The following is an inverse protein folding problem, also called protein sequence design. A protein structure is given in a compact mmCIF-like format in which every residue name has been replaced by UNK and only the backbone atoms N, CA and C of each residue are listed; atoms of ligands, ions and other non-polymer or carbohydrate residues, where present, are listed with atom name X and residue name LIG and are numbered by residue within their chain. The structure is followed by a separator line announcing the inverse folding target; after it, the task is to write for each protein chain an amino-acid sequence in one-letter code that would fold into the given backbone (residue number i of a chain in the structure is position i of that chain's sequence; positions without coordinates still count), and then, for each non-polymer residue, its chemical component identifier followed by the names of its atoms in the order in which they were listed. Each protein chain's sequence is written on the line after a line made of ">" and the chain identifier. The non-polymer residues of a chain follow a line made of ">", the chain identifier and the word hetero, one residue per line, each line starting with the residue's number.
data_IF_333837348832
#
_entry.id   IF_333837348832
#
_cell.length_a   1.000
_cell.length_b   1.000
_cell.length_c   1.000
_cell.angle_alpha   90.00
_cell.angle_beta   90.00
_cell.angle_gamma   90.00
#
_symmetry.space_group_name_H-M   'P 1'
#
loop_
_entity.id
_entity.type
_entity.pdbx_description
1 polymer ?
#
# COMPACT_ATOMS: atom_id res chain seq x y z
N UNK A 1 -87.66 69.22 -51.01
CA UNK A 1 -87.83 68.30 -49.28
C UNK A 1 -87.44 67.54 -49.10
N UNK A 2 -86.47 67.19 -48.26
CA UNK A 2 -86.01 67.44 -47.08
C UNK A 2 -86.00 66.01 -46.44
N UNK A 3 -84.69 65.41 -46.43
CA UNK A 3 -83.72 65.57 -45.11
C UNK A 3 -84.49 65.74 -44.27
N UNK A 4 -84.50 64.42 -43.48
CA UNK A 4 -84.17 64.36 -41.97
C UNK A 4 -83.31 62.78 -41.71
N UNK A 5 -82.37 62.98 -40.72
CA UNK A 5 -81.71 63.92 -40.23
C UNK A 5 -80.65 62.71 -39.10
N UNK A 6 -79.15 63.54 -39.34
CA UNK A 6 -77.93 62.55 -39.16
C UNK A 6 -77.94 62.96 -37.05
N UNK A 7 -79.12 62.52 -36.46
CA UNK A 7 -79.30 62.51 -34.97
C UNK A 7 -79.66 61.89 -34.08
N UNK A 8 -80.31 60.58 -35.01
CA UNK A 8 -80.63 59.16 -34.37
C UNK A 8 -79.06 58.90 -34.68
N UNK A 9 -78.00 58.88 -35.04
CA UNK A 9 -77.04 57.92 -34.93
C UNK A 9 -76.09 58.15 -33.91
N UNK A 10 -76.18 59.07 -33.62
CA UNK A 10 -75.14 60.26 -32.53
C UNK A 10 -75.55 59.22 -30.99
N UNK A 11 -76.94 59.07 -30.67
CA UNK A 11 -77.50 58.93 -29.50
C UNK A 11 -77.30 57.19 -28.85
N UNK A 12 -76.68 56.41 -30.19
CA UNK A 12 -76.13 54.78 -29.71
C UNK A 12 -74.77 55.01 -29.43
N UNK A 13 -74.01 55.87 -30.16
CA UNK A 13 -72.50 55.71 -30.37
C UNK A 13 -71.71 56.63 -29.09
N UNK A 14 -72.37 57.42 -28.32
CA UNK A 14 -72.14 57.95 -26.68
C UNK A 14 -72.57 56.90 -25.83
N UNK A 15 -72.85 55.77 -25.42
CA UNK A 15 -73.86 54.67 -24.79
C UNK A 15 -72.47 53.70 -24.65
N UNK A 16 -71.23 54.16 -24.04
CA UNK A 16 -70.50 53.02 -23.37
C UNK A 16 -69.90 51.71 -24.38
N UNK A 17 -68.87 52.50 -25.24
CA UNK A 17 -67.69 52.93 -25.07
C UNK A 17 -66.72 52.16 -23.35
N UNK A 18 -67.70 52.19 -22.72
CA UNK A 18 -67.54 51.34 -21.00
C UNK A 18 -67.81 50.05 -21.26
N UNK A 19 -68.15 49.77 -21.84
CA UNK A 19 -68.43 48.00 -22.36
C UNK A 19 -67.27 47.50 -22.98
N UNK A 20 -66.41 47.76 -23.97
CA UNK A 20 -65.20 47.42 -24.38
C UNK A 20 -64.02 47.28 -23.59
N UNK A 21 -63.86 48.31 -22.63
CA UNK A 21 -62.64 48.35 -22.03
C UNK A 21 -62.51 47.14 -20.61
N UNK A 22 -63.82 46.48 -20.40
CA UNK A 22 -63.64 45.37 -19.81
C UNK A 22 -63.65 43.74 -20.04
N UNK A 23 -63.73 44.02 -21.66
CA UNK A 23 -63.29 42.68 -22.71
C UNK A 23 -62.31 42.55 -23.22
N UNK A 24 -61.44 43.22 -22.99
CA UNK A 24 -59.57 42.81 -23.73
C UNK A 24 -59.15 42.56 -22.34
N UNK A 25 -59.38 41.98 -21.00
CA UNK A 25 -58.32 41.86 -19.86
C UNK A 25 -58.10 40.31 -19.81
N UNK A 26 -59.49 39.75 -20.16
CA UNK A 26 -59.76 38.33 -20.13
C UNK A 26 -58.98 37.47 -21.34
N UNK A 27 -58.68 37.45 -22.20
CA UNK A 27 -57.55 37.13 -23.55
C UNK A 27 -56.46 37.79 -23.61
N UNK A 28 -55.45 37.90 -22.56
CA UNK A 28 -54.65 38.29 -22.55
C UNK A 28 -53.10 37.81 -21.09
N UNK A 29 -53.93 36.91 -20.67
CA UNK A 29 -53.57 35.73 -19.79
C UNK A 29 -52.79 34.79 -20.92
N UNK A 30 -51.54 35.18 -21.06
CA UNK A 30 -50.79 34.99 -22.24
C UNK A 30 -50.52 32.88 -21.78
N UNK A 31 -51.07 32.40 -23.32
CA UNK A 31 -50.14 31.57 -23.14
C UNK A 31 -49.17 31.49 -22.87
N UNK A 32 -48.05 31.33 -22.17
CA UNK A 32 -46.40 31.43 -21.74
C UNK A 32 -46.64 30.10 -21.60
N UNK A 33 -46.01 29.56 -22.77
CA UNK A 33 -45.26 27.98 -23.41
C UNK A 33 -44.46 28.06 -22.21
N UNK A 34 -45.08 27.07 -21.24
CA UNK A 34 -43.55 26.70 -20.19
C UNK A 34 -43.21 25.73 -21.13
N UNK A 35 -41.92 26.07 -21.85
CA UNK A 35 -40.87 25.85 -22.00
C UNK A 35 -40.34 25.11 -20.67
N UNK A 36 -40.81 23.97 -20.53
CA UNK A 36 -40.27 23.60 -19.39
C UNK A 36 -38.75 23.44 -20.33
N UNK A 37 -38.19 24.21 -19.23
CA UNK A 37 -36.37 24.04 -19.37
C UNK A 37 -36.36 22.99 -18.59
N UNK A 38 -35.85 22.01 -19.25
CA UNK A 38 -35.67 20.40 -18.58
C UNK A 38 -34.39 21.00 -17.79
N UNK A 39 -34.43 20.87 -16.35
CA UNK A 39 -33.45 21.04 -15.64
C UNK A 39 -32.61 19.89 -15.86
N UNK A 40 -31.20 20.81 -16.51
CA UNK A 40 -30.21 19.68 -16.72
C UNK A 40 -29.79 19.05 -15.95
N UNK A 41 -30.11 17.68 -16.36
CA UNK A 41 -29.83 16.50 -14.99
C UNK A 41 -28.56 16.35 -14.90
N UNK A 42 -27.59 16.91 -13.43
CA UNK A 42 -26.52 16.32 -13.70
C UNK A 42 -26.47 15.33 -14.08
N UNK A 43 -25.09 14.90 -15.06
CA UNK A 43 -25.19 13.31 -15.80
C UNK A 43 -23.98 13.32 -14.86
N UNK A 44 -23.72 11.90 -13.65
CA UNK A 44 -22.85 11.72 -13.46
C UNK A 44 -21.77 10.63 -14.09
N UNK A 45 -20.39 11.44 -14.13
CA UNK A 45 -19.35 10.57 -14.83
C UNK A 45 -18.91 9.19 -14.03
N UNK A 46 -19.12 8.06 -14.91
CA UNK A 46 -18.53 6.77 -14.53
C UNK A 46 -17.10 6.16 -15.13
N UNK A 47 -16.26 5.60 -14.15
CA UNK A 47 -15.30 4.56 -14.89
C UNK A 47 -15.45 3.75 -15.37
N UNK A 48 -14.84 2.92 -16.17
CA UNK A 48 -15.32 1.76 -17.28
C UNK A 48 -14.75 0.77 -16.15
N UNK A 49 -15.94 -0.62 -16.36
CA UNK A 49 -15.33 -1.67 -15.22
C UNK A 49 -14.29 -2.72 -15.66
N UNK A 50 -13.97 -2.45 -16.54
CA UNK A 50 -12.48 -2.93 -17.03
C UNK A 50 -11.56 -2.28 -16.46
N UNK A 51 -11.25 -0.97 -15.74
CA UNK A 51 -10.34 -0.59 -15.12
C UNK A 51 -10.26 -0.45 -13.72
N UNK A 52 -11.66 -0.17 -13.35
CA UNK A 52 -12.01 -0.13 -11.86
C UNK A 52 -11.24 -1.11 -10.95
N UNK A 53 -10.65 -1.00 -10.14
CA UNK A 53 -9.87 -1.93 -9.01
C UNK A 53 -8.35 -0.74 -8.32
N UNK A 54 -8.33 -1.56 -7.34
CA UNK A 54 -6.81 -1.50 -6.77
C UNK A 54 -5.36 -1.76 -7.62
N UNK A 55 -4.91 -0.96 -8.15
CA UNK A 55 -3.69 -0.62 -8.75
C UNK A 55 -2.22 -0.08 -8.25
N UNK A 56 -0.94 -0.47 -8.07
CA UNK A 56 0.28 -0.57 -7.31
C UNK A 56 1.21 -0.49 -8.66
N UNK A 57 2.32 0.37 -8.52
CA UNK A 57 3.38 0.57 -9.37
C UNK A 57 4.69 0.57 -8.20
N UNK A 58 5.82 -0.04 -8.44
CA UNK A 58 6.38 -0.29 -7.50
C UNK A 58 7.47 0.81 -7.97
N UNK A 59 8.53 1.71 -7.46
CA UNK A 59 9.35 3.05 -7.47
C UNK A 59 9.80 2.80 -6.45
N UNK A 60 11.64 2.35 -6.47
CA UNK A 60 12.68 2.95 -5.35
C UNK A 60 12.00 2.64 -4.43
N UNK A 61 11.13 1.59 -3.75
CA UNK A 61 11.00 0.60 -2.62
C UNK A 61 9.30 1.27 -2.21
N UNK A 62 8.86 2.41 -2.86
CA UNK A 62 7.20 3.05 -2.37
C UNK A 62 6.42 2.11 -3.63
N UNK A 63 4.99 2.70 -3.23
CA UNK A 63 4.06 2.22 -4.41
C UNK A 63 3.34 3.51 -4.77
N UNK A 64 3.62 3.64 -6.15
CA UNK A 64 2.78 4.73 -6.75
C UNK A 64 1.40 3.76 -6.87
N UNK A 65 0.38 4.00 -6.62
CA UNK A 65 -1.44 3.82 -6.03
C UNK A 65 -2.20 4.30 -7.11
N UNK A 66 -3.50 3.73 -7.99
CA UNK A 66 -4.37 4.07 -8.85
C UNK A 66 -5.31 3.03 -8.41
N UNK A 67 -6.52 4.34 -7.77
CA UNK A 67 -8.22 3.39 -7.58
C UNK A 67 -8.91 3.92 -8.22
N UNK A 68 -9.38 3.13 -9.18
CA UNK A 68 -10.55 3.23 -9.54
C UNK A 68 -11.86 2.90 -9.31
N UNK A 69 -12.81 3.49 -8.55
CA UNK A 69 -14.11 2.99 -8.12
C UNK A 69 -14.88 3.19 -9.39
N UNK A 70 -16.16 3.33 -8.96
CA UNK A 70 -17.47 3.69 -9.89
C UNK A 70 -17.23 5.36 -10.49
N UNK A 71 -17.16 5.74 -9.47
CA UNK A 71 -17.35 7.12 -9.72
C UNK A 71 -16.01 8.29 -8.86
N UNK A 72 -15.03 7.24 -8.61
CA UNK A 72 -13.28 8.36 -8.39
C UNK A 72 -12.19 7.31 -9.37
N UNK A 73 -11.63 8.76 -9.68
CA UNK A 73 -10.40 8.26 -10.04
C UNK A 73 -9.28 8.75 -8.55
N UNK A 74 -8.65 7.84 -8.02
CA UNK A 74 -7.69 8.47 -6.87
C UNK A 74 -6.23 7.66 -7.28
N UNK A 75 -5.44 8.58 -7.42
CA UNK A 75 -3.89 8.79 -7.35
C UNK A 75 -3.06 9.08 -6.70
N UNK A 76 -2.21 8.23 -6.45
CA UNK A 76 -0.97 9.00 -5.18
C UNK A 76 0.39 8.41 -6.09
N UNK A 77 1.12 9.40 -6.40
CA UNK A 77 2.47 9.50 -6.61
C UNK A 77 3.43 8.52 -6.03
N UNK A 78 4.34 7.96 -5.96
CA UNK A 78 4.96 7.26 -4.67
C UNK A 78 5.68 8.75 -3.92
N UNK A 79 5.70 9.60 -4.26
CA UNK A 79 6.46 10.59 -3.19
C UNK A 79 5.49 12.02 -3.13
N UNK A 80 4.07 12.03 -3.18
CA UNK A 80 2.91 12.87 -3.57
C UNK A 80 1.64 12.82 -2.54
N UNK A 81 1.02 13.95 -2.67
CA UNK A 81 -0.22 13.68 -1.88
C UNK A 81 -1.10 13.26 -2.46
N UNK A 82 -2.44 12.71 -2.28
CA UNK A 82 -3.42 12.11 -2.84
C UNK A 82 -3.92 12.91 -4.02
N UNK A 83 -4.42 12.66 -5.08
CA UNK A 83 -5.46 13.23 -5.85
C UNK A 83 -6.52 12.09 -5.74
N UNK A 84 -7.28 12.83 -5.39
CA UNK A 84 -9.31 12.42 -5.76
C UNK A 84 -9.61 13.22 -6.71
N UNK A 85 -10.58 12.57 -7.55
CA UNK A 85 -11.63 12.85 -8.92
C UNK A 85 -12.77 12.12 -8.78
N UNK A 86 -14.15 13.08 -8.70
CA UNK A 86 -15.54 12.05 -8.38
C UNK A 86 -15.83 12.97 -9.69
N UNK A 87 -16.87 11.90 -10.46
CA UNK A 87 -18.28 11.80 -10.59
C UNK A 87 -19.48 11.95 -10.19
N UNK A 88 -19.28 12.34 -9.19
CA UNK A 88 -20.82 12.69 -8.36
C UNK A 88 -20.69 14.03 -7.82
N UNK A 89 -19.04 14.62 -7.44
CA UNK A 89 -18.57 15.92 -7.45
C UNK A 89 -18.96 16.92 -8.81
N UNK A 90 -20.41 18.09 -8.49
CA UNK A 90 -20.11 19.12 -9.80
C UNK A 90 -19.27 20.82 -9.97
N UNK A 91 -17.95 20.78 -10.08
CA UNK A 91 -17.15 22.14 -9.22
C UNK A 91 -18.09 22.91 -10.25
N UNK A 92 -17.68 24.47 -9.20
CA UNK A 92 -18.42 25.46 -9.95
C UNK A 92 -17.78 26.37 -11.32
N UNK A 93 -16.48 25.91 -11.68
CA UNK A 93 -16.30 26.12 -12.79
C UNK A 93 -16.35 24.85 -13.68
N UNK A 94 -17.34 23.80 -13.31
CA UNK A 94 -17.65 23.02 -14.14
C UNK A 94 -18.71 22.79 -14.98
N UNK A 95 -19.91 24.22 -15.31
CA UNK A 95 -20.74 23.90 -16.08
C UNK A 95 -21.79 23.19 -15.45
N UNK A 96 -21.97 22.76 -14.99
CA UNK A 96 -22.74 21.60 -14.69
C UNK A 96 -22.28 19.81 -15.19
N UNK A 97 -20.82 20.02 -15.64
CA UNK A 97 -20.00 18.86 -15.83
C UNK A 97 -19.51 18.35 -14.27
N UNK A 98 -19.42 16.99 -13.86
CA UNK A 98 -18.76 16.31 -12.84
C UNK A 98 -17.30 16.48 -13.32
N UNK A 99 -16.47 16.33 -11.50
CA UNK A 99 -14.83 17.09 -11.71
C UNK A 99 -14.88 15.66 -12.44
N UNK A 100 -15.06 15.04 -12.46
CA UNK A 100 -14.32 13.47 -13.31
C UNK A 100 -14.77 13.06 -14.95
N UNK A 101 -13.67 13.68 -15.95
CA UNK A 101 -14.24 13.82 -16.99
C UNK A 101 -13.85 12.08 -17.76
N UNK A 102 -14.28 11.49 -18.14
CA UNK A 102 -13.77 10.33 -18.86
C UNK A 102 -14.22 10.01 -20.54
N UNK A 103 -13.28 10.21 -21.70
CA UNK A 103 -13.71 9.71 -22.54
C UNK A 103 -13.31 8.78 -23.47
N UNK A 104 -14.13 8.61 -24.53
CA UNK A 104 -14.66 7.17 -25.24
C UNK A 104 -13.53 6.36 -25.61
N UNK A 105 -13.00 5.23 -25.54
CA UNK A 105 -12.17 4.00 -25.97
C UNK A 105 -11.54 4.41 -27.02
N UNK A 106 -10.30 4.40 -27.21
CA UNK A 106 -9.88 4.87 -28.46
C UNK A 106 -9.99 3.35 -29.67
N UNK A 107 -9.18 3.98 -30.59
CA UNK A 107 -9.60 2.37 -31.63
C UNK A 107 -8.23 1.71 -31.20
N UNK A 108 -7.39 1.98 -30.41
CA UNK A 108 -6.48 1.41 -29.65
C UNK A 108 -6.79 0.83 -27.99
N UNK A 109 -7.90 1.12 -27.49
CA UNK A 109 -8.71 0.34 -26.39
C UNK A 109 -8.46 1.24 -25.36
N UNK A 110 -7.59 2.47 -25.60
CA UNK A 110 -7.57 3.25 -24.26
C UNK A 110 -9.13 4.31 -23.90
N UNK A 111 -8.80 4.41 -22.40
CA UNK A 111 -9.67 5.57 -22.50
C UNK A 111 -8.83 6.56 -21.45
N UNK A 112 -9.60 8.10 -22.13
CA UNK A 112 -8.69 9.38 -20.95
C UNK A 112 -9.94 9.46 -19.46
N UNK A 113 -8.75 9.21 -18.23
CA UNK A 113 -9.77 9.59 -17.41
C UNK A 113 -9.37 11.00 -16.54
N UNK A 114 -9.46 11.87 -16.31
CA UNK A 114 -8.86 13.36 -15.70
C UNK A 114 -9.91 14.03 -15.17
N UNK A 115 -8.83 15.26 -14.75
CA UNK A 115 -10.37 16.01 -13.93
C UNK A 115 -10.97 16.95 -15.25
N UNK A 116 -12.20 17.44 -15.49
CA UNK A 116 -12.79 18.48 -16.04
C UNK A 116 -12.12 19.79 -16.17
N UNK A 117 -11.90 19.76 -17.79
CA UNK A 117 -11.41 21.48 -18.06
C UNK A 117 -9.89 21.81 -17.44
N UNK A 118 -9.43 20.52 -17.47
CA UNK A 118 -7.97 20.47 -17.31
C UNK A 118 -7.07 19.44 -18.39
N UNK A 119 -5.79 19.63 -18.53
CA UNK A 119 -4.69 18.79 -19.89
C UNK A 119 -3.94 17.90 -19.12
N UNK A 120 -3.29 17.58 -19.94
CA UNK A 120 -2.18 16.10 -19.85
C UNK A 120 -2.54 15.30 -18.92
N UNK A 121 -4.04 15.09 -18.78
CA UNK A 121 -4.11 13.74 -17.87
C UNK A 121 -3.54 12.13 -18.68
N UNK A 122 -3.10 11.06 -18.17
CA UNK A 122 -2.94 9.96 -18.73
C UNK A 122 -4.11 9.46 -19.43
N UNK A 123 -3.39 8.20 -20.12
CA UNK A 123 -4.74 7.35 -20.87
C UNK A 123 -4.68 5.87 -20.05
N UNK A 124 -5.39 5.02 -19.64
CA UNK A 124 -5.63 3.78 -19.28
C UNK A 124 -6.19 2.68 -19.88
N UNK A 125 -5.61 1.47 -19.95
CA UNK A 125 -6.16 0.33 -20.63
C UNK A 125 -5.87 -1.05 -19.76
N UNK A 126 -6.88 -1.70 -19.38
CA UNK A 126 -6.20 -2.64 -18.81
C UNK A 126 -5.62 -3.82 -19.89
N UNK A 127 -4.73 -4.73 -19.61
CA UNK A 127 -3.61 -5.15 -20.29
C UNK A 127 -3.60 -6.86 -20.05
N UNK A 128 -2.97 -8.40 -20.32
CA UNK A 128 -2.15 -8.87 -19.71
C UNK A 128 -0.76 -8.56 -19.92
N UNK A 129 0.08 -8.50 -18.78
CA UNK A 129 1.40 -8.13 -18.67
C UNK A 129 2.31 -9.06 -17.75
N UNK A 130 3.05 -9.47 -18.29
CA UNK A 130 4.37 -10.60 -17.84
C UNK A 130 3.30 -11.69 -16.82
N UNK A 131 2.39 -12.42 -17.89
CA UNK A 131 1.16 -13.22 -17.75
C UNK A 131 0.16 -12.92 -16.62
N UNK A 132 0.21 -11.61 -15.86
CA UNK A 132 -0.90 -11.39 -14.69
C UNK A 132 -1.54 -9.78 -15.57
N UNK A 133 -2.86 -9.70 -14.80
CA UNK A 133 -3.51 -8.81 -15.38
C UNK A 133 -2.80 -7.86 -14.71
N UNK A 134 -2.53 -6.47 -16.05
CA UNK A 134 -2.27 -4.97 -15.40
C UNK A 134 -2.78 -3.83 -16.12
N UNK A 135 -2.35 -2.71 -15.31
CA UNK A 135 -3.23 -1.68 -16.03
C UNK A 135 -2.42 -0.95 -16.59
N UNK A 136 -2.13 -0.23 -17.42
CA UNK A 136 -1.30 0.48 -18.50
C UNK A 136 -1.10 1.67 -18.39
N UNK A 137 -0.95 2.65 -18.29
CA UNK A 137 -0.94 4.15 -17.70
C UNK A 137 -0.08 4.52 -19.04
N UNK A 138 -0.44 5.30 -20.11
CA UNK A 138 0.53 6.00 -21.00
C UNK A 138 0.04 7.77 -20.70
N UNK A 139 1.37 8.41 -20.55
CA UNK A 139 1.48 9.51 -20.10
C UNK A 139 2.42 10.44 -21.14
N UNK A 140 1.31 11.18 -22.00
CA UNK A 140 1.94 11.95 -23.24
C UNK A 140 2.70 12.87 -22.26
N UNK A 141 4.15 12.98 -22.88
CA UNK A 141 5.29 14.26 -22.72
C UNK A 141 5.42 15.19 -23.75
N UNK A 142 5.56 16.36 -23.54
CA UNK A 142 5.63 17.34 -24.73
C UNK A 142 7.33 17.22 -24.50
N UNK A 143 7.81 17.82 -25.96
CA UNK A 143 7.00 17.98 -27.17
C UNK A 143 6.52 16.29 -27.96
N UNK A 144 7.25 15.42 -27.96
CA UNK A 144 7.08 14.38 -28.91
C UNK A 144 7.30 13.00 -28.26
N UNK A 145 6.93 12.73 -26.52
CA UNK A 145 7.54 11.99 -25.88
C UNK A 145 6.20 11.70 -25.54
N UNK A 146 6.51 10.32 -24.46
CA UNK A 146 5.28 9.40 -23.84
C UNK A 146 5.78 8.36 -23.05
N UNK A 147 5.81 8.65 -22.22
CA UNK A 147 6.03 7.10 -20.47
C UNK A 147 4.71 6.22 -20.23
N UNK A 148 5.30 4.90 -20.33
CA UNK A 148 4.53 4.00 -20.22
C UNK A 148 4.75 3.78 -18.80
N UNK A 149 3.38 3.62 -17.85
CA UNK A 149 3.74 2.75 -16.92
C UNK A 149 3.00 1.31 -16.18
N UNK A 150 2.94 0.43 -15.80
CA UNK A 150 2.46 -0.72 -15.69
C UNK A 150 2.10 -1.10 -14.45
N UNK A 151 0.91 -0.75 -13.87
CA UNK A 151 0.74 -1.07 -12.89
C UNK A 151 -0.44 -2.28 -12.24
N UNK A 152 -0.31 -2.93 -11.59
CA UNK A 152 -0.33 -4.44 -10.95
C UNK A 152 -1.27 -4.35 -9.77
N UNK A 153 -2.43 -5.94 -9.68
CA UNK A 153 -2.78 -5.95 -7.89
C UNK A 153 -1.47 -6.15 -7.41
N UNK A 154 -1.54 -5.80 -5.81
CA UNK A 154 -0.73 -5.57 -4.89
C UNK A 154 -0.15 -7.27 -4.69
N UNK A 155 -0.98 -8.21 -4.55
CA UNK A 155 -0.82 -9.64 -5.01
C UNK A 155 0.47 -10.06 -6.01
N UNK A 156 0.48 -9.33 -6.93
CA UNK A 156 1.93 -9.42 -8.07
C UNK A 156 3.06 -9.12 -7.17
N UNK A 157 3.02 -7.90 -6.19
CA UNK A 157 4.72 -7.82 -5.73
C UNK A 157 4.60 -8.54 -4.14
N UNK A 158 4.04 -9.62 -3.98
CA UNK A 158 3.97 -10.81 -2.90
C UNK A 158 4.85 -11.57 -3.43
N UNK A 159 6.14 -11.47 -2.60
CA UNK A 159 7.08 -11.93 -2.13
C UNK A 159 6.49 -13.23 -1.62
N UNK A 160 6.79 -14.83 -2.00
CA UNK A 160 6.18 -15.75 -1.85
C UNK A 160 7.45 -16.16 -0.75
N UNK A 161 6.94 -16.18 0.88
CA UNK A 161 7.29 -17.24 1.73
C UNK A 161 7.47 -18.05 1.67
N UNK A 162 8.56 -18.60 2.37
CA UNK A 162 9.10 -20.30 2.38
C UNK A 162 9.22 -20.50 3.53
N UNK A 163 9.17 -21.55 4.12
CA UNK A 163 9.33 -22.27 5.62
C UNK A 163 11.05 -22.66 5.35
N UNK A 164 11.43 -21.59 6.42
CA UNK A 164 12.69 -22.31 7.28
C UNK A 164 12.65 -22.24 8.71
N UNK A 165 13.69 -22.96 8.73
CA UNK A 165 13.97 -23.30 10.56
C UNK A 165 14.18 -22.17 10.95
N UNK A 166 12.96 -21.79 11.98
CA UNK A 166 13.09 -20.31 13.12
C UNK A 166 13.21 -21.46 14.24
N UNK A 167 13.68 -19.96 15.03
CA UNK A 167 13.88 -20.55 16.99
C UNK A 167 12.09 -20.14 16.91
N UNK A 168 11.73 -21.09 18.67
CA UNK A 168 10.35 -21.06 18.65
C UNK A 168 10.25 -19.91 18.83
N UNK A 169 10.83 -19.39 19.47
CA UNK A 169 10.33 -17.76 20.22
C UNK A 169 11.32 -16.44 19.60
N UNK A 170 11.06 -15.32 20.03
CA UNK A 170 11.89 -14.18 19.69
C UNK A 170 13.68 -13.96 20.97
N UNK A 171 12.80 -14.83 21.51
CA UNK A 171 13.92 -14.79 23.00
C UNK A 171 13.54 -15.41 23.79
N UNK A 172 14.19 -16.30 25.46
CA UNK A 172 14.41 -17.54 25.97
C UNK A 172 13.04 -18.01 26.49
N UNK A 173 12.70 -18.91 26.91
CA UNK A 173 11.49 -19.44 27.90
C UNK A 173 12.44 -19.04 29.58
N UNK A 174 11.02 -18.77 30.25
CA UNK A 174 11.50 -19.20 31.94
C UNK A 174 11.21 -20.64 31.85
N UNK A 175 12.33 -21.03 33.30
CA UNK A 175 12.55 -22.35 33.49
C UNK A 175 12.21 -23.38 32.77
N UNK A 176 12.52 -23.13 31.19
CA UNK A 176 12.52 -24.27 30.46
C UNK A 176 13.72 -24.29 29.36
N UNK A 177 14.65 -25.11 29.33
CA UNK A 177 15.35 -24.77 28.23
C UNK A 177 15.15 -25.01 26.49
N UNK A 178 15.70 -23.96 26.12
CA UNK A 178 15.78 -23.81 24.59
C UNK A 178 17.03 -23.72 24.36
N UNK A 179 17.15 -24.26 22.82
CA UNK A 179 18.96 -23.97 22.04
C UNK A 179 19.20 -22.56 22.01
N UNK A 180 19.91 -22.25 22.12
CA UNK A 180 21.07 -21.13 22.31
C UNK A 180 22.49 -21.08 21.72
N UNK A 181 23.03 -19.99 21.12
CA UNK A 181 23.80 -19.88 20.35
C UNK A 181 24.58 -18.77 20.63
N UNK A 182 25.68 -18.79 20.94
CA UNK A 182 26.65 -16.63 20.62
C UNK A 182 26.55 -16.39 19.39
N UNK A 183 26.10 -14.69 19.64
CA UNK A 183 25.29 -14.00 19.12
C UNK A 183 26.51 -13.76 17.81
N UNK A 184 26.78 -13.69 16.64
CA UNK A 184 27.43 -13.55 15.10
C UNK A 184 28.44 -12.52 15.58
N UNK A 185 27.71 -11.26 16.41
CA UNK A 185 28.66 -10.08 16.45
C UNK A 185 29.39 -10.31 17.85
N UNK A 186 29.30 -10.95 18.47
CA UNK A 186 30.15 -11.63 20.02
C UNK A 186 31.02 -11.93 19.92
N UNK A 187 32.25 -12.05 20.57
CA UNK A 187 33.53 -12.47 19.95
C UNK A 187 33.77 -14.08 21.66
N UNK A 188 32.98 -13.55 22.24
CA UNK A 188 32.54 -14.83 23.56
C UNK A 188 31.39 -14.02 24.55
N UNK A 189 31.32 -14.69 25.52
CA UNK A 189 30.42 -14.61 26.32
C UNK A 189 30.67 -15.30 28.44
N UNK A 190 31.09 -14.26 29.21
CA UNK A 190 31.77 -15.00 30.40
C UNK A 190 30.90 -15.63 31.01
N UNK A 191 31.88 -16.42 31.88
CA UNK A 191 30.54 -17.68 32.20
C UNK A 191 30.67 -17.53 34.27
N UNK A 192 30.07 -17.71 34.85
CA UNK A 192 29.76 -17.51 36.26
C UNK A 192 29.36 -18.94 36.73
N UNK A 193 29.95 -19.30 38.11
CA UNK A 193 29.32 -20.37 38.77
C UNK A 193 28.31 -19.98 39.57
N UNK A 194 27.59 -18.81 39.80
CA UNK A 194 26.23 -17.84 40.49
C UNK A 194 26.25 -17.27 39.30
N UNK A 195 24.33 -16.33 40.45
CA UNK A 195 23.57 -16.03 39.81
C UNK A 195 24.22 -14.49 40.23
N UNK A 196 24.44 -14.45 41.48
CA UNK A 196 25.11 -13.26 41.58
C UNK A 196 26.28 -12.99 41.13
N UNK A 197 27.39 -13.76 41.14
CA UNK A 197 28.65 -13.27 40.30
C UNK A 197 28.20 -12.99 38.92
N UNK A 198 27.32 -13.63 38.39
CA UNK A 198 27.17 -12.68 37.00
C UNK A 198 25.99 -11.61 36.99
N UNK A 199 25.55 -11.63 37.93
CA UNK A 199 24.60 -10.10 37.78
C UNK A 199 25.38 -8.79 38.46
N UNK A 200 26.74 -9.17 38.95
CA UNK A 200 27.79 -8.27 39.60
C UNK A 200 28.89 -8.36 38.62
N UNK A 201 28.97 -9.12 37.52
CA UNK A 201 30.01 -9.00 36.52
C UNK A 201 31.14 -9.81 37.41
N UNK A 202 30.95 -10.19 38.65
CA UNK A 202 32.08 -10.58 39.34
C UNK A 202 32.95 -12.19 39.10
N UNK A 203 34.33 -12.17 39.16
CA UNK A 203 34.48 -13.72 39.71
C UNK A 203 34.20 -15.02 38.54
N UNK A 204 33.98 -14.22 36.94
CA UNK A 204 34.27 -15.11 35.88
C UNK A 204 34.69 -16.51 35.96
N UNK A 205 34.53 -17.60 35.78
CA UNK A 205 35.14 -18.76 36.29
C UNK A 205 35.61 -19.57 34.75
N UNK A 206 35.03 -18.91 33.69
CA UNK A 206 35.45 -19.18 31.94
C UNK A 206 34.49 -18.51 31.18
N UNK A 207 34.80 -18.44 29.78
CA UNK A 207 34.35 -17.91 28.64
C UNK A 207 33.51 -19.03 27.81
N UNK A 208 32.67 -18.68 27.42
CA UNK A 208 32.27 -19.48 26.05
C UNK A 208 31.94 -18.56 24.30
N UNK A 209 33.15 -19.01 23.78
CA UNK A 209 33.36 -18.25 22.81
C UNK A 209 32.99 -19.21 21.64
N UNK A 210 32.97 -20.66 21.05
CA UNK A 210 32.41 -21.90 20.38
C UNK A 210 31.40 -20.86 19.60
N UNK A 211 31.21 -20.27 18.46
CA UNK A 211 30.48 -19.45 17.94
C UNK A 211 29.49 -20.42 16.72
N UNK A 212 30.04 -21.82 17.00
CA UNK A 212 29.39 -23.31 15.67
C UNK A 212 29.07 -24.26 17.41
N UNK A 213 28.51 -23.79 18.35
CA UNK A 213 28.23 -24.72 19.28
C UNK A 213 27.29 -24.21 19.71
N UNK A 214 25.70 -25.01 19.34
CA UNK A 214 24.55 -25.22 20.61
C UNK A 214 24.52 -25.47 21.76
N UNK A 215 24.41 -24.65 22.55
CA UNK A 215 23.83 -24.85 23.76
C UNK A 215 22.45 -24.42 24.08
N UNK A 216 22.03 -24.89 25.68
CA UNK A 216 21.20 -24.48 26.37
C UNK A 216 20.54 -23.40 27.01
N UNK A 217 19.89 -22.67 26.74
CA UNK A 217 19.98 -21.56 27.83
C UNK A 217 18.27 -21.35 28.36
N UNK A 218 18.27 -20.67 29.52
CA UNK A 218 16.46 -20.32 29.72
C UNK A 218 16.84 -19.38 30.90
N UNK A 219 15.66 -18.15 31.04
CA UNK A 219 15.37 -17.31 32.08
C UNK A 219 15.24 -17.63 33.48
N UNK A 220 16.02 -17.74 34.06
CA UNK A 220 16.14 -17.86 35.56
C UNK A 220 14.69 -18.39 36.32
N UNK A 221 14.20 -16.77 35.97
CA UNK A 221 12.21 -17.00 36.72
C UNK A 221 11.55 -15.66 35.84
N UNK A 222 10.77 -15.80 36.11
CA UNK A 222 9.45 -14.37 35.65
C UNK A 222 9.08 -13.75 36.93
N UNK A 223 9.97 -13.54 37.56
CA UNK A 223 10.05 -12.58 38.19
C UNK A 223 11.84 -11.99 38.37
N UNK A 224 12.46 -12.08 37.44
CA UNK A 224 13.89 -11.82 37.65
C UNK A 224 13.69 -10.50 36.89
N UNK A 225 14.64 -9.46 37.21
CA UNK A 225 14.35 -8.22 36.41
C UNK A 225 15.54 -7.63 35.87
N UNK A 226 17.00 -8.48 36.38
CA UNK A 226 18.23 -8.57 35.42
C UNK A 226 17.76 -9.35 34.60
N UNK A 227 19.61 -9.14 33.47
CA UNK A 227 19.29 -10.14 31.99
C UNK A 227 19.99 -11.32 32.50
N UNK A 228 20.18 -11.71 33.21
CA UNK A 228 20.97 -13.08 33.43
C UNK A 228 20.20 -14.54 33.39
N UNK A 229 21.43 -15.07 32.31
CA UNK A 229 20.80 -16.22 31.95
C UNK A 229 21.20 -17.44 32.77
N UNK A 230 20.46 -18.55 32.31
CA UNK A 230 21.34 -20.38 32.84
C UNK A 230 21.53 -20.85 31.67
N UNK A 231 23.07 -20.92 31.62
CA UNK A 231 23.08 -21.77 30.08
C UNK A 231 23.52 -23.38 30.41
N UNK A 232 23.06 -24.18 30.26
CA UNK A 232 23.61 -25.18 30.17
C UNK A 232 24.96 -25.86 28.67
N UNK A 233 25.81 -25.96 29.12
CA UNK A 233 27.04 -26.61 28.02
C UNK A 233 27.97 -27.42 29.17
N UNK A 234 27.84 -28.51 27.70
CA UNK A 234 27.98 -29.85 28.08
C UNK A 234 27.25 -30.60 29.37
N UNK A 235 26.27 -30.42 29.98
CA UNK A 235 25.82 -30.57 31.28
C UNK A 235 26.35 -30.06 32.57
N UNK A 236 26.77 -29.12 32.06
CA UNK A 236 26.99 -28.35 33.74
C UNK A 236 26.25 -26.89 33.37
N UNK A 237 25.88 -26.34 34.50
CA UNK A 237 25.51 -25.27 34.52
C UNK A 237 25.86 -24.00 35.14
N UNK A 238 25.78 -22.66 33.72
CA UNK A 238 26.67 -21.33 34.34
C UNK A 238 25.63 -20.73 34.09
N UNK A 239 26.09 -19.18 34.21
CA UNK A 239 25.56 -17.97 34.71
C UNK A 239 25.99 -17.12 33.72
N UNK A 240 25.38 -16.32 33.25
CA UNK A 240 26.14 -15.42 32.32
C UNK A 240 24.99 -14.02 32.40
N UNK A 241 25.59 -13.04 32.26
CA UNK A 241 24.71 -11.45 32.03
C UNK A 241 24.36 -11.40 30.79
N UNK A 242 23.13 -11.49 30.03
CA UNK A 242 23.08 -10.59 28.75
C UNK A 242 22.76 -10.07 28.49
N UNK A 243 23.43 -8.84 28.77
CA UNK A 243 23.38 -7.35 28.99
C UNK A 243 23.06 -6.42 27.21
N UNK A 244 24.75 -7.62 27.02
CA UNK A 244 25.26 -7.40 25.91
C UNK A 244 24.30 -8.06 24.71
N UNK A 245 23.52 -9.46 24.89
CA UNK A 245 22.86 -10.30 24.40
C UNK A 245 23.42 -11.02 23.55
N UNK A 246 25.22 -11.74 23.99
CA UNK A 246 25.66 -12.53 23.32
C UNK A 246 25.34 -13.56 23.07
N UNK A 247 24.46 -14.25 23.47
CA UNK A 247 23.50 -15.64 24.15
C UNK A 247 22.09 -15.13 23.36
N UNK A 248 22.10 -15.97 22.26
CA UNK A 248 20.19 -15.37 21.50
C UNK A 248 19.78 -17.32 21.07
N UNK A 249 18.47 -17.34 20.67
CA UNK A 249 17.89 -18.35 20.71
C UNK A 249 17.97 -18.75 19.33
N UNK A 250 18.44 -18.10 18.26
CA UNK A 250 18.77 -18.22 16.88
C UNK A 250 20.00 -18.21 16.48
N UNK A 251 20.39 -18.46 16.08
CA UNK A 251 22.05 -18.27 15.07
C UNK A 251 22.24 -17.78 13.71
N UNK A 252 21.01 -17.11 13.49
CA UNK A 252 20.85 -16.38 11.86
C UNK A 252 20.56 -15.18 11.98
N UNK A 253 20.73 -14.24 11.56
CA UNK A 253 20.26 -12.74 11.62
C UNK A 253 19.95 -11.88 10.05
N UNK A 254 18.80 -11.47 9.92
CA UNK A 254 18.61 -10.84 8.41
C UNK A 254 19.21 -9.55 8.58
N UNK A 255 19.80 -9.16 7.69
CA UNK A 255 20.41 -7.79 7.36
C UNK A 255 20.23 -7.31 6.23
N UNK A 256 20.47 -5.79 5.52
CA UNK A 256 19.99 -5.53 4.61
C UNK A 256 20.23 -6.04 3.46
N UNK A 257 21.48 -6.51 3.91
CA UNK A 257 22.20 -7.68 2.30
C UNK A 257 21.83 -8.98 2.29
N UNK A 258 21.27 -9.42 3.43
CA UNK A 258 21.07 -11.08 3.36
C UNK A 258 20.92 -11.58 4.46
N UNK A 259 21.10 -13.03 5.06
CA UNK A 259 21.00 -13.25 6.12
C UNK A 259 22.44 -13.85 6.56
N UNK A 260 23.28 -13.47 8.06
CA UNK A 260 24.06 -13.56 8.69
C UNK A 260 24.23 -15.27 9.07
N UNK A 261 25.04 -15.97 9.18
CA UNK A 261 25.47 -16.87 10.46
C UNK A 261 26.66 -17.64 10.33
N UNK A 262 27.46 -17.92 11.37
CA UNK A 262 27.99 -19.41 11.98
C UNK A 262 27.79 -20.24 11.29
N UNK A 263 26.73 -20.50 10.82
CA UNK A 263 26.50 -22.17 10.19
C UNK A 263 26.21 -21.77 8.83
N UNK A 264 26.56 -22.56 7.71
CA UNK A 264 25.74 -22.82 6.71
C UNK A 264 23.90 -22.93 6.52
N UNK A 265 23.72 -22.64 5.31
CA UNK A 265 22.24 -22.64 5.53
C UNK A 265 21.39 -23.70 5.73
N UNK A 266 22.40 -25.10 5.36
CA UNK A 266 22.14 -26.75 5.57
C UNK A 266 21.94 -27.22 6.88
N UNK A 267 23.30 -26.82 8.05
CA UNK A 267 23.18 -27.34 9.06
C UNK A 267 21.90 -27.25 9.79
N UNK A 268 21.57 -28.15 10.17
CA UNK A 268 20.79 -28.37 11.47
C UNK A 268 20.37 -27.34 12.48
N UNK A 269 21.85 -26.13 12.89
CA UNK A 269 21.60 -25.84 13.81
C UNK A 269 21.41 -24.16 13.42
N UNK A 270 21.18 -23.92 12.19
CA UNK A 270 20.87 -23.00 11.49
C UNK A 270 19.53 -22.39 12.07
N UNK A 271 19.31 -21.53 12.58
CA UNK A 271 18.13 -21.48 12.93
C UNK A 271 18.02 -19.32 12.75
N UNK A 272 17.08 -18.93 12.07
CA UNK A 272 16.37 -17.65 12.14
C UNK A 272 15.33 -17.17 13.13
N UNK A 273 15.79 -16.02 13.55
CA UNK A 273 14.54 -15.65 14.23
C UNK A 273 13.28 -15.45 13.68
N UNK A 274 12.90 -15.78 14.76
CA UNK A 274 10.75 -16.45 15.12
C UNK A 274 10.37 -15.20 14.37
N UNK A 275 9.57 -15.06 12.99
CA UNK A 275 9.04 -14.13 12.34
C UNK A 275 10.13 -14.32 10.97
N UNK A 276 11.17 -13.95 10.99
CA UNK A 276 12.07 -14.22 9.67
C UNK A 276 12.01 -15.00 8.75
N UNK A 277 11.14 -14.53 7.38
CA UNK A 277 11.05 -14.87 6.11
C UNK A 277 12.09 -15.61 5.06
N UNK A 278 12.24 -16.53 4.59
CA UNK A 278 13.41 -16.62 3.49
C UNK A 278 12.17 -16.62 2.30
N UNK A 279 12.91 -15.63 1.06
CA UNK A 279 12.28 -15.41 -0.14
C UNK A 279 12.89 -16.21 -1.34
N UNK A 280 12.67 -16.73 -2.29
CA UNK A 280 13.56 -16.70 -3.74
C UNK A 280 14.74 -15.78 -4.05
N UNK A 281 15.61 -15.94 -4.03
CA UNK A 281 16.69 -14.59 -4.33
C UNK A 281 17.48 -14.08 -2.93
N UNK A 282 16.61 -14.63 -1.80
CA UNK A 282 17.63 -14.00 -0.39
C UNK A 282 19.12 -14.94 -0.28
N UNK A 283 19.53 -14.09 -0.03
CA UNK A 283 21.32 -14.25 0.13
C UNK A 283 21.42 -15.27 1.26
N UNK A 284 22.34 -15.77 1.85
CA UNK A 284 22.39 -16.52 3.49
C UNK A 284 24.46 -16.37 3.08
N UNK A 285 25.23 -15.55 3.83
CA UNK A 285 26.33 -15.53 4.37
C UNK A 285 26.74 -16.58 5.13
N UNK A 286 27.54 -17.49 5.18
CA UNK A 286 28.17 -18.59 6.04
C UNK A 286 29.38 -17.50 6.58
N UNK A 287 29.69 -17.25 7.53
CA UNK A 287 30.95 -16.41 7.99
C UNK A 287 31.34 -17.44 9.00
N UNK A 288 32.41 -17.94 9.04
CA UNK A 288 33.34 -18.03 10.05
C UNK A 288 34.89 -17.15 9.84
N UNK A 289 35.78 -17.34 11.17
CA UNK A 289 36.68 -16.52 10.76
C UNK A 289 37.92 -17.00 10.11
N UNK A 290 37.53 -18.15 9.28
CA UNK A 290 38.38 -18.50 8.31
C UNK A 290 38.24 -18.41 6.65
N UNK A 291 36.47 -18.65 6.42
CA UNK A 291 35.82 -18.47 5.60
C UNK A 291 34.37 -17.84 5.40
N UNK A 292 34.39 -17.06 4.39
CA UNK A 292 33.08 -16.62 4.39
C UNK A 292 32.73 -17.12 2.57
N UNK A 293 31.17 -17.47 2.96
CA UNK A 293 30.56 -18.26 1.63
C UNK A 293 28.92 -17.69 1.34
N UNK A 294 28.87 -17.69 0.27
CA UNK A 294 27.27 -16.95 0.05
C UNK A 294 26.78 -17.76 -0.95
N UNK A 295 24.81 -18.08 0.20
CA UNK A 295 24.16 -19.74 -0.78
C UNK A 295 22.94 -18.55 -0.91
N UNK A 296 22.36 -18.48 -2.28
CA UNK A 296 21.57 -18.08 -2.71
C UNK A 296 20.01 -19.21 -2.52
N UNK A 297 19.02 -18.53 -1.90
CA UNK A 297 18.10 -19.23 -2.36
C UNK A 297 17.01 -19.46 -3.50
N UNK A 298 17.09 -20.36 -4.52
CA UNK A 298 16.57 -20.54 -5.49
C UNK A 298 14.62 -20.72 -5.42
N UNK A 299 13.97 -20.54 -4.32
CA UNK A 299 12.72 -20.98 -4.27
C UNK A 299 12.61 -22.64 -3.84
N UNK A 300 13.41 -23.45 -3.94
CA UNK A 300 13.76 -24.76 -3.36
C UNK A 300 14.37 -25.23 -2.64
N UNK A 301 15.58 -24.96 -2.43
CA UNK A 301 16.51 -25.33 -1.96
C UNK A 301 18.07 -24.11 -2.00
N UNK A 302 18.92 -23.68 -0.91
CA UNK A 302 20.10 -23.41 -0.79
C UNK A 302 21.04 -23.39 -2.10
N UNK A 303 21.64 -22.87 -2.82
CA UNK A 303 22.74 -22.98 -3.80
C UNK A 303 23.81 -22.35 -3.09
N UNK A 304 24.70 -22.83 -3.52
CA UNK A 304 26.50 -22.29 -3.29
C UNK A 304 26.65 -21.25 -4.09
N UNK A 305 26.75 -19.96 -4.07
CA UNK A 305 27.35 -18.80 -4.93
C UNK A 305 28.79 -18.55 -5.43
N UNK A 306 29.34 -18.31 -4.22
CA UNK A 306 30.85 -18.36 -4.11
C UNK A 306 31.39 -18.03 -2.56
#
# INVERSE_FOLDING_TARGET
>A
MQSKSSLELQGEIMKLRNSIALGIVALTLGIVSATQIQASTRHYTTIPTSLRGHWYHKSGGEYAKVFFSKYHYRFNSSNGGWTDISGTTFPSYGNGHSNLSVSKRNKKGYYYIGKYATDEWSYWKRVKHNGTSALKMYTPLLPYNYKITYYYHLSYYKTISHKFRTADNTDFFYNTWSPAYLDMNSDSADLYSSYQDAKDETNSVTTFSDSTKQIEAKWISKTQQDNVLELKINGQIYYENNNYHDIRPYSASRRSDGIWSNFKPTSPYARLKKGTNIYEGTEWTFYNNANIKTYRYNGSKWKFEY
#
